data_IF_576833461747
#
_entry.id   IF_576833461747
#
_cell.length_a   1.000
_cell.length_b   1.000
_cell.length_c   1.000
_cell.angle_alpha   90.00
_cell.angle_beta   90.00
_cell.angle_gamma   90.00
#
_symmetry.space_group_name_H-M   'P 1'
#
loop_
_entity.id
_entity.type
_entity.pdbx_description
1 polymer ?
#
# COMPACT_ATOMS: atom_id res chain seq x y z
N UNK A 1 22.87 0.99 29.75
CA UNK A 1 23.21 -0.11 29.27
C UNK A 1 22.59 -0.21 27.92
N UNK A 2 23.33 0.34 26.80
CA UNK A 2 23.30 -0.46 25.68
C UNK A 2 23.55 -1.90 25.61
N UNK A 3 22.70 -2.53 25.15
CA UNK A 3 22.85 -3.86 24.62
C UNK A 3 22.53 -3.83 23.11
N UNK A 4 24.15 -4.30 22.21
CA UNK A 4 23.88 -4.30 20.83
C UNK A 4 22.98 -5.78 20.70
N UNK A 5 21.96 -5.35 19.84
CA UNK A 5 21.30 -6.48 19.02
C UNK A 5 21.95 -6.59 17.84
N UNK A 6 23.19 -7.23 17.90
CA UNK A 6 23.82 -7.44 16.42
C UNK A 6 23.30 -8.72 16.03
N UNK A 7 22.90 -9.06 14.82
CA UNK A 7 21.76 -10.47 14.36
C UNK A 7 20.55 -9.83 13.34
N UNK A 8 20.67 -9.32 12.72
CA UNK A 8 19.79 -8.96 11.63
C UNK A 8 20.18 -9.32 10.26
N UNK A 9 20.04 -10.76 9.57
CA UNK A 9 20.01 -11.04 8.22
C UNK A 9 18.64 -10.63 8.06
N UNK A 10 18.57 -9.38 7.01
CA UNK A 10 17.62 -10.01 6.38
C UNK A 10 18.69 -8.99 5.06
N UNK A 11 18.73 -9.95 3.86
CA UNK A 11 19.21 -10.41 2.42
C UNK A 11 19.77 -9.62 1.78
N UNK A 12 21.26 -9.44 2.30
CA UNK A 12 21.89 -7.78 1.56
C UNK A 12 21.52 -8.37 -0.31
N UNK A 13 21.44 -7.37 -0.56
CA UNK A 13 21.48 -6.67 -1.90
C UNK A 13 22.35 -5.33 -2.52
N UNK A 14 23.38 -5.87 -2.89
CA UNK A 14 24.13 -4.92 -3.05
C UNK A 14 23.58 -3.16 -3.66
N UNK A 15 24.39 -2.33 -2.54
CA UNK A 15 24.67 -0.98 -2.69
C UNK A 15 25.39 -0.75 -4.21
N UNK A 16 24.41 0.08 -5.06
CA UNK A 16 25.24 1.15 -6.11
C UNK A 16 24.25 2.48 -5.34
N UNK A 17 24.91 3.54 -4.84
CA UNK A 17 25.08 4.64 -4.52
C UNK A 17 24.50 5.52 -5.42
N UNK A 18 23.78 5.82 -6.15
CA UNK A 18 23.59 6.96 -6.57
C UNK A 18 22.50 8.43 -5.74
N UNK A 19 22.77 9.52 -6.15
CA UNK A 19 22.86 10.69 -5.75
C UNK A 19 21.66 11.25 -5.35
N UNK A 20 21.62 12.42 -4.31
CA UNK A 20 20.16 12.50 -3.67
C UNK A 20 20.30 13.79 -4.53
N UNK A 21 19.10 13.71 -5.35
CA UNK A 21 18.14 14.78 -5.91
C UNK A 21 16.81 15.41 -5.18
N UNK A 22 16.96 16.21 -4.74
CA UNK A 22 16.23 16.61 -4.00
C UNK A 22 14.62 17.51 -4.66
N UNK A 23 13.93 16.12 -5.39
CA UNK A 23 12.74 16.86 -5.68
C UNK A 23 11.57 16.08 -4.64
N UNK A 24 10.91 17.07 -4.37
CA UNK A 24 9.68 16.68 -3.54
C UNK A 24 8.64 15.99 -4.19
N UNK A 25 8.28 14.87 -3.40
CA UNK A 25 7.64 13.91 -3.97
C UNK A 25 6.38 14.05 -4.50
N UNK A 26 6.44 14.27 -6.22
CA UNK A 26 5.41 14.54 -7.02
C UNK A 26 4.59 13.30 -7.05
N UNK A 27 3.23 13.75 -6.75
CA UNK A 27 2.19 11.86 -6.82
C UNK A 27 2.15 11.44 -8.35
N UNK A 28 2.91 10.51 -8.66
CA UNK A 28 3.06 10.20 -10.07
C UNK A 28 2.18 9.99 -10.72
N UNK A 29 1.38 9.64 -9.70
CA UNK A 29 -0.20 9.00 -10.78
C UNK A 29 -1.00 10.49 -11.58
N UNK A 30 -0.60 12.03 -11.14
CA UNK A 30 -0.70 13.27 -11.43
C UNK A 30 0.16 13.77 -12.35
N UNK A 31 1.19 13.35 -12.89
CA UNK A 31 2.56 14.48 -13.32
C UNK A 31 2.15 15.31 -13.67
N UNK A 32 2.77 16.50 -13.69
CA UNK A 32 2.19 17.80 -14.38
C UNK A 32 3.19 17.95 -16.02
N UNK A 33 2.30 17.71 -16.74
CA UNK A 33 2.98 17.82 -17.66
C UNK A 33 3.75 19.01 -17.92
N UNK A 34 5.32 18.87 -18.75
CA UNK A 34 5.87 20.60 -18.95
C UNK A 34 5.36 20.49 -20.22
N UNK A 35 5.37 21.98 -20.36
CA UNK A 35 4.93 22.96 -21.59
C UNK A 35 5.55 22.29 -22.67
N UNK A 36 4.78 21.74 -24.20
CA UNK A 36 5.31 21.02 -25.02
C UNK A 36 5.77 19.65 -25.05
N UNK A 37 5.41 18.73 -23.94
CA UNK A 37 5.79 17.21 -23.23
C UNK A 37 4.77 16.56 -24.13
N UNK A 38 4.82 15.70 -25.12
CA UNK A 38 3.89 14.53 -25.36
C UNK A 38 3.40 13.83 -24.47
N UNK A 39 2.13 13.36 -23.91
CA UNK A 39 1.19 12.78 -22.98
C UNK A 39 1.66 11.69 -23.31
N UNK A 40 1.86 10.73 -24.45
CA UNK A 40 2.15 9.41 -25.05
C UNK A 40 3.20 9.27 -24.77
N UNK A 41 4.22 9.79 -24.71
CA UNK A 41 5.76 9.39 -24.43
C UNK A 41 5.94 9.46 -22.76
N UNK A 42 4.97 9.79 -21.68
CA UNK A 42 5.11 9.72 -20.73
C UNK A 42 5.08 8.08 -19.90
N UNK A 43 6.05 7.95 -19.37
CA UNK A 43 5.95 6.27 -19.24
C UNK A 43 5.49 6.31 -17.49
N UNK A 44 4.05 6.64 -17.32
CA UNK A 44 3.25 6.25 -15.75
C UNK A 44 3.61 5.07 -15.26
N UNK A 45 5.21 4.67 -15.42
CA UNK A 45 5.09 3.24 -14.92
C UNK A 45 5.22 3.01 -12.89
N UNK A 46 5.62 4.18 -12.27
CA UNK A 46 5.58 4.20 -11.16
C UNK A 46 4.66 5.48 -10.11
N UNK A 47 4.47 4.68 -9.51
CA UNK A 47 2.88 5.05 -8.60
C UNK A 47 3.71 5.30 -7.12
N UNK A 48 3.39 6.76 -5.87
CA UNK A 48 3.71 6.90 -4.88
C UNK A 48 2.18 6.53 -3.95
N UNK A 49 2.96 5.93 -3.01
CA UNK A 49 1.79 5.61 -1.94
C UNK A 49 2.23 5.61 -0.76
N UNK A 50 1.46 6.50 0.18
CA UNK A 50 1.65 5.79 1.68
C UNK A 50 1.35 4.73 2.26
N UNK A 51 1.90 3.60 2.58
CA UNK A 51 2.11 2.02 3.32
C UNK A 51 1.92 2.23 4.60
N UNK A 52 1.30 1.56 5.37
CA UNK A 52 1.02 0.85 6.22
C UNK A 52 1.19 -0.15 6.92
N UNK A 53 2.98 -0.20 7.71
CA UNK A 53 3.21 -1.62 8.22
C UNK A 53 2.62 -2.03 9.22
N UNK A 54 1.73 -2.89 9.46
CA UNK A 54 0.96 -3.79 10.43
C UNK A 54 1.82 -4.91 11.05
N UNK A 55 1.15 -5.49 12.43
CA UNK A 55 1.74 -6.74 13.04
C UNK A 55 3.57 -6.79 13.35
N UNK A 56 4.20 -5.60 13.31
CA UNK A 56 5.38 -5.54 13.23
C UNK A 56 5.42 -5.82 15.36
N UNK A 57 6.66 -6.36 15.50
CA UNK A 57 7.14 -6.67 17.00
C UNK A 57 7.60 -5.55 17.80
N UNK A 58 7.67 -5.62 18.76
CA UNK A 58 8.09 -4.41 19.91
C UNK A 58 9.54 -4.62 19.33
N UNK A 59 10.04 -2.46 19.22
CA UNK A 59 11.40 -2.80 18.87
C UNK A 59 11.38 -2.35 17.32
N UNK A 60 10.71 -2.85 16.78
CA UNK A 60 10.77 -2.76 14.99
C UNK A 60 10.21 -1.41 14.37
N UNK A 61 9.61 -0.44 15.80
CA UNK A 61 9.93 0.54 14.84
C UNK A 61 10.42 1.76 14.86
N UNK A 62 11.30 1.43 13.95
CA UNK A 62 12.56 2.44 13.69
C UNK A 62 12.77 2.88 11.84
N UNK A 63 13.23 4.32 11.32
CA UNK A 63 13.60 4.34 9.97
C UNK A 63 14.31 3.45 9.08
N UNK A 64 15.42 2.65 9.80
CA UNK A 64 16.09 1.88 9.48
C UNK A 64 15.17 0.43 8.87
N UNK A 65 14.05 -0.13 9.72
CA UNK A 65 13.29 -1.09 9.64
C UNK A 65 12.92 -0.67 8.67
N UNK A 66 11.76 0.36 8.66
CA UNK A 66 11.05 0.88 7.49
C UNK A 66 11.82 0.80 6.44
N UNK A 67 12.49 1.60 5.90
CA UNK A 67 13.38 1.34 4.34
C UNK A 67 13.65 0.35 4.11
N UNK A 68 14.17 -0.73 5.05
CA UNK A 68 14.45 -2.15 4.69
C UNK A 68 12.97 -2.49 4.32
N UNK A 69 11.98 -2.44 4.98
CA UNK A 69 10.50 -2.90 4.44
C UNK A 69 10.04 -2.58 3.16
N UNK A 70 9.95 -1.59 3.52
CA UNK A 70 9.63 -0.40 2.00
C UNK A 70 10.52 -0.49 0.84
N UNK A 71 11.69 -1.05 0.69
CA UNK A 71 12.37 -1.67 -0.35
C UNK A 71 12.11 -3.02 -0.56
N UNK A 72 12.19 -3.66 0.11
CA UNK A 72 10.93 -4.92 -0.22
C UNK A 72 9.79 -4.65 -1.00
N UNK A 73 8.97 -3.49 -0.69
CA UNK A 73 7.59 -3.35 -1.21
C UNK A 73 8.28 -2.83 -2.75
N UNK A 74 8.82 -1.75 -2.73
CA UNK A 74 9.54 -1.25 -4.02
C UNK A 74 10.63 -0.23 -3.64
N UNK A 75 10.63 1.12 -3.97
CA UNK A 75 11.48 2.12 -3.61
C UNK A 75 10.70 3.47 -2.37
N UNK A 76 11.71 2.82 -1.15
CA UNK A 76 11.20 4.28 -0.31
C UNK A 76 11.93 5.44 -0.68
N UNK A 77 10.93 6.34 -0.23
CA UNK A 77 10.77 7.69 -0.37
C UNK A 77 11.07 8.42 0.83
N UNK A 78 9.90 8.48 2.05
CA UNK A 78 9.81 9.33 2.70
C UNK A 78 9.34 8.25 4.15
N UNK A 79 9.62 8.60 5.68
CA UNK A 79 9.51 8.25 6.54
C UNK A 79 8.63 9.17 7.70
N UNK A 80 7.34 8.53 8.01
CA UNK A 80 6.37 9.65 9.02
C UNK A 80 7.10 9.84 10.54
N UNK A 81 7.56 10.33 10.80
CA UNK A 81 8.90 10.47 12.23
C UNK A 81 7.57 10.82 13.15
N UNK A 82 6.22 11.87 12.55
CA UNK A 82 5.47 12.03 13.73
C UNK A 82 4.44 11.17 14.50
N UNK A 83 4.44 10.08 13.76
CA UNK A 83 3.90 8.96 14.43
C UNK A 83 4.61 8.71 15.90
N UNK A 84 5.65 8.76 16.10
CA UNK A 84 6.83 7.90 16.51
C UNK A 84 6.64 9.18 17.72
N UNK A 85 7.05 9.96 17.46
CA UNK A 85 6.91 11.34 18.42
C UNK A 85 5.53 11.13 19.80
N UNK A 86 4.73 10.42 19.19
CA UNK A 86 3.51 10.24 19.81
C UNK A 86 3.25 8.86 21.06
N UNK A 87 4.36 8.13 20.75
CA UNK A 87 4.50 6.86 22.02
C UNK A 87 3.27 5.80 21.30
N UNK A 88 2.73 5.97 20.67
CA UNK A 88 0.72 5.12 20.45
C UNK A 88 1.49 4.88 19.19
N UNK A 89 2.11 3.76 18.91
CA UNK A 89 2.60 3.07 17.21
C UNK A 89 1.84 1.63 17.47
N UNK A 90 0.75 1.69 16.42
CA UNK A 90 0.06 0.06 15.98
C UNK A 90 0.64 -0.33 14.50
N UNK A 91 1.32 0.85 14.11
CA UNK A 91 1.74 0.50 12.58
C UNK A 91 2.92 1.22 12.00
N UNK A 92 3.95 1.29 10.80
CA UNK A 92 4.92 2.42 10.70
C UNK A 92 4.16 2.66 9.21
N UNK A 93 4.42 3.67 8.90
CA UNK A 93 3.67 4.99 7.96
C UNK A 93 4.72 5.07 7.11
N UNK A 94 4.79 5.02 5.73
CA UNK A 94 6.24 5.29 5.01
C UNK A 94 5.89 5.58 3.64
N UNK A 95 6.12 6.64 2.90
CA UNK A 95 5.91 6.59 1.37
C UNK A 95 7.00 6.02 0.22
N UNK A 96 6.22 4.94 -0.41
CA UNK A 96 7.13 3.97 -1.49
C UNK A 96 6.07 4.73 -2.83
N UNK A 97 7.41 4.28 -3.72
CA UNK A 97 7.62 4.27 -5.05
C UNK A 97 7.43 3.27 -5.54
N UNK A 98 6.08 2.96 -5.84
CA UNK A 98 5.80 1.27 -6.47
C UNK A 98 5.45 1.26 -8.08
N UNK A 99 5.90 -0.19 -8.88
CA UNK A 99 5.91 0.05 -10.12
C UNK A 99 4.57 -0.72 -10.39
N UNK A 100 3.65 -0.31 -11.45
CA UNK A 100 2.20 -0.10 -11.17
C UNK A 100 1.89 -1.43 -11.86
N UNK A 101 2.79 -2.18 -12.40
CA UNK A 101 3.00 -3.36 -13.18
C UNK A 101 3.56 -4.34 -12.54
N UNK A 102 3.90 -4.45 -11.17
CA UNK A 102 4.16 -5.70 -10.61
C UNK A 102 3.27 -5.66 -9.43
N UNK A 103 2.81 -6.76 -8.84
CA UNK A 103 1.64 -7.13 -8.24
C UNK A 103 2.50 -6.53 -6.43
N UNK A 104 1.14 -6.05 -5.89
CA UNK A 104 1.50 -5.50 -5.10
C UNK A 104 1.47 -6.09 -3.76
N UNK A 105 2.74 -5.92 -2.71
CA UNK A 105 3.27 -6.87 -1.62
C UNK A 105 2.31 -6.71 -0.79
N UNK A 106 2.14 -7.85 -0.13
CA UNK A 106 1.35 -8.43 0.84
C UNK A 106 1.42 -8.27 2.20
N UNK A 107 2.43 -9.34 2.24
CA UNK A 107 3.15 -9.43 3.68
C UNK A 107 4.81 -9.42 3.39
N UNK A 108 5.84 -9.42 4.34
CA UNK A 108 6.70 -9.47 4.40
C UNK A 108 7.02 -10.80 5.50
N UNK A 109 7.59 -11.26 5.52
CA UNK A 109 8.41 -12.32 6.45
C UNK A 109 9.74 -11.85 7.47
N UNK A 110 9.77 -11.89 8.36
CA UNK A 110 10.25 -11.44 9.46
C UNK A 110 10.89 -12.06 10.43
N UNK A 111 12.22 -12.38 10.55
CA UNK A 111 12.50 -13.85 11.71
C UNK A 111 12.92 -13.06 12.99
N UNK A 112 12.81 -13.17 13.70
CA UNK A 112 12.77 -12.73 15.54
C UNK A 112 13.34 -13.22 15.72
N UNK A 113 14.92 -13.24 17.55
CA UNK A 113 15.18 -13.74 17.88
C UNK A 113 14.27 -15.10 18.80
N UNK A 114 15.42 -16.23 18.28
CA UNK A 114 14.82 -17.59 18.70
C UNK A 114 13.94 -18.83 17.79
N UNK A 115 14.40 -18.49 16.33
CA UNK A 115 13.98 -18.99 15.41
C UNK A 115 12.48 -18.70 15.59
N UNK A 116 11.87 -17.42 15.83
CA UNK A 116 10.47 -17.42 15.81
C UNK A 116 10.04 -16.62 14.50
N UNK A 117 9.02 -17.15 13.74
CA UNK A 117 8.69 -16.31 12.85
C UNK A 117 6.85 -15.41 13.02
N UNK A 118 7.37 -14.37 12.12
CA UNK A 118 5.95 -13.35 12.01
C UNK A 118 6.31 -12.59 10.19
N UNK A 119 4.83 -12.22 10.29
CA UNK A 119 4.98 -11.57 9.13
C UNK A 119 4.38 -10.19 9.29
N UNK A 120 4.80 -8.96 8.87
CA UNK A 120 4.94 -7.58 8.21
C UNK A 120 3.56 -7.66 7.34
N UNK A 121 2.37 -6.98 7.69
CA UNK A 121 1.87 -6.71 6.40
C UNK A 121 1.25 -5.83 6.09
N UNK A 122 1.46 -5.55 4.77
CA UNK A 122 1.34 -4.03 4.57
C UNK A 122 -0.34 -3.45 4.06
N UNK A 123 -0.64 -2.12 3.62
CA UNK A 123 -1.78 -1.64 3.57
C UNK A 123 -1.72 -0.21 2.99
N UNK A 124 -2.05 0.18 1.73
CA UNK A 124 -1.62 0.76 1.21
C UNK A 124 -3.14 2.03 1.47
N UNK A 125 -2.66 3.16 1.98
CA UNK A 125 -3.70 4.20 1.74
C UNK A 125 -3.87 4.86 0.44
N UNK A 126 -5.07 5.48 -0.17
CA UNK A 126 -5.55 5.45 -0.92
C UNK A 126 -5.24 4.92 -2.01
N UNK A 127 -5.42 3.74 -2.13
CA UNK A 127 -4.83 2.48 -3.27
C UNK A 127 -5.97 2.98 -4.31
N UNK A 128 -5.80 3.59 -5.14
CA UNK A 128 -7.27 2.97 -6.46
C UNK A 128 -7.48 1.59 -6.93
N UNK A 129 -8.45 1.14 -7.77
CA UNK A 129 -8.66 0.20 -8.47
C UNK A 129 -7.18 -0.49 -8.79
N UNK A 130 -7.25 -2.18 -8.48
CA UNK A 130 -6.26 -3.02 -8.92
C UNK A 130 -6.46 -4.04 -8.82
N UNK A 131 -6.16 -5.23 -9.66
CA UNK A 131 -6.36 -6.40 -10.46
C UNK A 131 -6.78 -7.47 -8.94
N UNK A 132 -7.52 -7.51 -8.58
CA UNK A 132 -7.52 -9.03 -7.82
C UNK A 132 -7.06 -10.50 -7.74
N UNK A 133 -6.96 -10.49 -8.84
CA UNK A 133 -6.46 -11.56 -9.82
C UNK A 133 -4.74 -11.52 -9.83
N UNK A 134 -4.14 -10.45 -10.43
CA UNK A 134 -2.34 -10.64 -10.30
C UNK A 134 -1.91 -9.45 -9.13
N UNK A 135 -2.56 -8.42 -8.44
CA UNK A 135 -2.37 -7.68 -7.78
C UNK A 135 -1.94 -6.07 -8.30
N UNK A 136 -1.45 -6.47 -9.67
CA UNK A 136 -1.14 -5.16 -10.42
C UNK A 136 -2.17 -4.10 -10.61
N UNK A 137 -1.52 -2.88 -10.45
CA UNK A 137 -2.62 -1.36 -10.38
C UNK A 137 -2.64 -0.86 -12.32
N UNK A 138 -2.03 -1.35 -13.19
CA UNK A 138 -2.03 -0.87 -14.53
C UNK A 138 -3.44 -1.70 -15.01
N UNK A 139 -4.03 -2.47 -14.73
CA UNK A 139 -5.35 -3.15 -14.89
C UNK A 139 -6.40 -3.80 -14.10
N UNK A 140 -7.81 -3.93 -14.51
CA UNK A 140 -8.94 -4.53 -13.54
C UNK A 140 -8.79 -6.10 -13.91
N UNK A 141 -9.08 -6.50 -13.16
CA UNK A 141 -9.61 -8.03 -12.96
C UNK A 141 -10.49 -8.83 -14.47
N UNK A 142 -11.04 -8.11 -15.52
CA UNK A 142 -11.36 -8.12 -16.60
C UNK A 142 -10.55 -8.28 -17.82
N UNK A 143 -9.69 -7.34 -17.80
CA UNK A 143 -8.41 -7.49 -18.13
C UNK A 143 -7.31 -7.59 -18.16
N UNK A 144 -7.27 -8.73 -16.97
CA UNK A 144 -6.27 -9.08 -16.51
C UNK A 144 -5.09 -9.94 -17.44
N UNK A 145 -3.92 -9.99 -17.98
CA UNK A 145 -3.72 -11.09 -19.47
C UNK A 145 -3.34 -12.45 -18.16
N UNK A 146 -3.17 -12.55 -17.28
CA UNK A 146 -3.37 -14.07 -16.47
C UNK A 146 -4.58 -14.44 -16.73
N UNK A 147 -5.59 -14.01 -16.76
CA UNK A 147 -6.97 -14.53 -16.82
C UNK A 147 -7.28 -15.19 -18.51
N UNK A 148 -6.19 -14.60 -19.37
CA UNK A 148 -6.64 -14.95 -20.75
C UNK A 148 -5.98 -16.69 -21.08
N UNK A 149 -5.28 -16.83 -20.13
CA UNK A 149 -4.42 -18.30 -19.83
C UNK A 149 -5.11 -19.17 -18.84
N UNK A 150 -6.75 -18.69 -18.03
CA UNK A 150 -7.80 -19.21 -17.24
C UNK A 150 -8.77 -19.76 -18.27
N UNK A 151 -8.14 -21.23 -19.04
CA UNK A 151 -9.52 -21.44 -19.82
C UNK A 151 -10.70 -22.72 -19.04
N UNK A 152 -11.57 -21.15 -18.46
CA UNK A 152 -12.64 -21.69 -17.42
C UNK A 152 -12.13 -22.16 -16.35
N UNK A 153 -11.35 -22.46 -15.96
CA UNK A 153 -11.40 -22.66 -14.47
C UNK A 153 -11.58 -21.96 -13.10
N UNK A 154 -12.01 -22.25 -12.27
CA UNK A 154 -12.03 -21.30 -11.01
C UNK A 154 -10.78 -20.64 -10.79
N UNK A 155 -10.80 -19.61 -10.62
CA UNK A 155 -9.89 -18.47 -10.36
C UNK A 155 -10.05 -18.03 -9.20
N UNK A 156 -8.34 -18.16 -8.40
CA UNK A 156 -8.39 -17.87 -6.93
C UNK A 156 -8.12 -16.17 -7.26
N UNK A 157 -8.16 -15.53 -6.37
CA UNK A 157 -8.04 -14.10 -6.23
C UNK A 157 -7.10 -14.12 -4.90
N UNK A 158 -5.61 -13.83 -5.66
CA UNK A 158 -5.00 -13.88 -4.18
C UNK A 158 -4.86 -12.34 -3.67
N UNK A 159 -5.11 -11.12 -4.58
CA UNK A 159 -5.46 -9.85 -3.76
C UNK A 159 -6.78 -9.39 -3.12
N UNK A 160 -6.81 -9.02 -2.05
CA UNK A 160 -8.38 -8.31 -1.58
C UNK A 160 -8.61 -6.59 -1.91
N UNK A 161 -9.41 -6.36 -0.91
CA UNK A 161 -9.56 -4.83 -0.47
C UNK A 161 -9.16 -4.67 0.84
N UNK A 162 -8.59 -5.79 1.34
CA UNK A 162 -7.86 -6.11 3.02
C UNK A 162 -6.41 -4.94 2.48
N UNK A 163 -6.07 -4.95 1.60
CA UNK A 163 -4.70 -4.09 1.08
C UNK A 163 -4.91 -2.38 1.33
N UNK A 164 -6.32 -2.15 1.03
CA UNK A 164 -6.72 -0.67 1.22
C UNK A 164 -6.67 -0.39 2.84
N UNK A 165 -6.18 0.53 2.78
CA UNK A 165 -6.12 1.34 4.30
C UNK A 165 -7.86 1.97 4.62
N UNK A 166 -9.14 1.42 5.13
CA UNK A 166 -10.30 2.05 5.35
C UNK A 166 -9.78 3.19 6.32
N UNK A 167 -10.13 4.22 5.64
CA UNK A 167 -10.14 5.49 6.17
C UNK A 167 -11.66 6.04 7.29
N UNK A 168 -11.45 6.41 7.90
CA UNK A 168 -12.73 6.23 9.17
C UNK A 168 -13.81 7.15 8.37
N UNK A 169 -13.71 7.55 7.88
CA UNK A 169 -14.39 8.38 7.32
C UNK A 169 -15.73 8.15 5.73
N UNK A 170 -15.68 6.68 5.73
CA UNK A 170 -16.05 5.83 4.67
C UNK A 170 -16.76 5.23 5.99
N UNK A 171 -16.96 4.87 6.75
CA UNK A 171 -17.41 4.53 7.95
C UNK A 171 -18.75 5.52 8.16
N UNK A 172 -18.85 6.31 8.52
CA UNK A 172 -19.66 7.41 8.97
C UNK A 172 -20.37 8.24 7.83
N UNK A 173 -20.11 7.97 6.67
CA UNK A 173 -20.36 8.33 5.59
C UNK A 173 -22.16 7.01 5.18
N UNK A 174 -23.34 7.74 6.37
CA UNK A 174 -24.55 7.51 6.16
C UNK A 174 -24.57 8.31 4.33
N UNK A 175 -24.92 7.52 4.58
CA UNK A 175 -25.23 7.89 2.14
C UNK A 175 -26.73 8.97 2.10
N UNK A 176 -26.37 10.16 2.98
CA UNK A 176 -27.35 10.99 3.06
C UNK A 176 -27.89 11.52 1.31
N UNK A 177 -27.83 11.13 0.29
CA UNK A 177 -28.24 10.55 -1.04
C UNK A 177 -29.48 9.62 -1.00
N UNK A 178 -29.54 8.57 -0.24
CA UNK A 178 -30.74 8.07 0.02
C UNK A 178 -31.82 8.71 0.36
N UNK A 179 -32.56 8.90 -0.11
CA UNK A 179 -34.06 9.71 0.31
C UNK A 179 -34.19 9.18 0.82
N UNK A 180 -34.95 9.57 2.56
CA UNK A 180 -35.62 8.75 3.22
C UNK A 180 -37.06 8.63 2.51
N UNK A 181 -37.53 7.30 2.06
CA UNK A 181 -38.65 7.42 1.68
C UNK A 181 -40.02 7.34 2.99
N UNK A 182 -40.77 8.54 2.20
CA UNK A 182 -41.25 9.01 3.39
C UNK A 182 -42.43 7.75 2.97
N UNK A 183 -42.64 7.11 4.14
CA UNK A 183 -44.34 5.76 4.18
C UNK A 183 -45.10 7.01 4.40
N UNK A 184 -45.81 8.14 3.56
CA UNK A 184 -47.19 8.21 3.28
C UNK A 184 -47.94 7.62 2.15
N UNK A 185 -48.51 6.63 3.46
CA UNK A 185 -50.21 6.10 2.57
C UNK A 185 -50.51 5.04 2.99
N UNK A 186 -51.85 5.19 4.19
CA UNK A 186 -53.23 4.65 4.10
C UNK A 186 -53.84 3.64 5.01
N UNK A 187 -54.33 3.44 5.80
CA UNK A 187 -55.91 3.01 5.99
C UNK A 187 -56.68 3.35 7.14
N UNK A 188 -57.15 4.71 7.08
CA UNK A 188 -58.95 3.90 6.73
C UNK A 188 -59.38 3.60 8.21
N UNK A 189 -60.33 4.50 8.42
CA UNK A 189 -61.72 4.05 8.90
C UNK A 189 -61.90 3.23 9.53
N UNK A 190 -62.11 2.91 11.01
CA UNK A 190 -63.45 3.05 11.48
C UNK A 190 -63.00 3.22 13.37
#
# INVERSE_FOLDING_TARGET
MEKEFEGLNINDGEEEEEEEAVLLPIDPVLQKLKNDEDPKLLLLNYSAFWVQVHDLPPGFFSKTVAKQLDNFVDRFLEFDSKQLDRGLMSYLRDRVEIDVKKPLKRKNKIMLPLSKLTYAKFRYEKLTLFCFLCGCLSHNDKFCPARLNLKGEIVEFGWSISLKVVTRRAITASSGWLGEEGDDVLKERH
#
